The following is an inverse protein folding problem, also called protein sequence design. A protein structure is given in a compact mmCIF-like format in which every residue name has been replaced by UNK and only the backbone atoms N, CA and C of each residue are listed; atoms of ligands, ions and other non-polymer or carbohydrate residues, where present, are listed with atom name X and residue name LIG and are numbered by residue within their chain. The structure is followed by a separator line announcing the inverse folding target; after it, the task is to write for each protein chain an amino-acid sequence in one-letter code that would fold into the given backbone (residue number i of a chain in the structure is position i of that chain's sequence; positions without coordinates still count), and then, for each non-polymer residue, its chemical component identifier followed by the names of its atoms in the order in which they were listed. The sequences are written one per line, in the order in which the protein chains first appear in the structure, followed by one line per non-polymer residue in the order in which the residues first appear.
data_IF_834325591310
#
_entry.id   IF_834325591310
#
_cell.length_a   1.000
_cell.length_b   1.000
_cell.length_c   1.000
_cell.angle_alpha   90.00
_cell.angle_beta   90.00
_cell.angle_gamma   90.00
#
_symmetry.space_group_name_H-M   'P 1'
#
loop_
_entity.id
_entity.type
_entity.pdbx_description
1 polymer ?
#
# COMPACT_ATOMS: atom_id res chain seq x y z
N UNK A 1 -1.50 -42.59 -48.63
CA UNK A 1 0.21 -42.59 -49.32
C UNK A 1 0.01 -41.10 -49.78
N UNK A 2 0.77 -40.56 -49.16
CA UNK A 2 1.32 -38.88 -49.95
C UNK A 2 1.81 -39.21 -50.92
N UNK A 3 1.41 -38.90 -52.19
CA UNK A 3 2.29 -39.14 -53.27
C UNK A 3 3.97 -37.74 -53.49
N UNK A 4 5.26 -38.45 -53.40
CA UNK A 4 6.23 -37.96 -53.30
C UNK A 4 6.41 -36.75 -54.10
N UNK A 5 5.94 -36.72 -55.39
CA UNK A 5 6.10 -35.80 -56.42
C UNK A 5 5.70 -34.97 -56.12
N UNK A 6 4.23 -34.87 -55.24
CA UNK A 6 3.21 -33.04 -55.30
C UNK A 6 4.42 -32.20 -54.48
N UNK A 7 4.23 -30.68 -54.94
CA UNK A 7 5.05 -30.14 -54.12
C UNK A 7 4.33 -29.58 -52.66
N UNK A 8 5.02 -29.44 -51.96
CA UNK A 8 4.40 -29.57 -50.37
C UNK A 8 3.60 -27.91 -50.64
N UNK A 9 2.15 -27.18 -50.39
CA UNK A 9 2.47 -26.20 -50.22
C UNK A 9 1.48 -26.28 -49.04
N UNK A 10 2.31 -25.05 -48.66
CA UNK A 10 1.33 -24.71 -46.84
C UNK A 10 1.09 -23.20 -47.07
N UNK A 11 0.17 -22.45 -46.58
CA UNK A 11 -0.05 -21.20 -45.79
C UNK A 11 0.15 -21.30 -44.53
N UNK A 12 0.54 -19.79 -44.41
CA UNK A 12 1.29 -19.60 -42.95
C UNK A 12 0.61 -17.93 -43.04
N UNK A 13 -0.75 -18.01 -41.84
CA UNK A 13 -1.52 -16.43 -41.31
C UNK A 13 -0.22 -15.87 -40.58
N UNK A 14 -0.17 -14.62 -40.82
CA UNK A 14 1.22 -14.23 -39.75
C UNK A 14 0.26 -12.50 -39.79
N UNK A 15 -0.10 -12.56 -37.79
CA UNK A 15 -0.59 -11.01 -37.99
C UNK A 15 1.09 -10.03 -38.30
N UNK A 16 0.83 -9.07 -38.84
CA UNK A 16 1.98 -8.18 -38.98
C UNK A 16 0.83 -6.94 -38.12
N UNK A 17 2.10 -6.25 -37.01
CA UNK A 17 1.73 -4.74 -36.48
C UNK A 17 1.09 -3.47 -38.12
N UNK A 18 0.29 -3.31 -38.12
CA UNK A 18 -0.32 -2.30 -39.01
C UNK A 18 0.72 -1.01 -38.94
N UNK A 19 1.09 -0.67 -40.34
CA UNK A 19 2.29 0.71 -40.27
C UNK A 19 1.15 1.56 -39.77
N UNK A 20 1.82 2.56 -38.19
CA UNK A 20 1.04 3.15 -38.10
C UNK A 20 1.44 4.69 -38.43
N UNK A 21 0.86 5.68 -38.85
CA UNK A 21 1.64 7.15 -39.62
C UNK A 21 0.62 7.88 -38.73
N UNK A 22 1.17 8.67 -37.65
CA UNK A 22 0.34 9.35 -36.21
C UNK A 22 0.10 10.81 -37.07
N UNK A 23 -0.83 11.04 -37.58
CA UNK A 23 -1.32 12.95 -37.87
C UNK A 23 -0.66 13.94 -36.70
N UNK A 24 0.39 14.09 -36.69
CA UNK A 24 0.63 15.52 -35.67
C UNK A 24 0.09 16.99 -36.42
N UNK A 25 -0.79 17.43 -36.12
CA UNK A 25 -1.66 18.32 -36.10
C UNK A 25 -0.61 19.78 -34.96
N UNK A 26 -0.53 21.17 -35.72
CA UNK A 26 -0.38 22.14 -34.69
C UNK A 26 -0.82 22.30 -33.80
N UNK A 27 -2.10 22.09 -33.71
CA UNK A 27 -3.43 22.27 -32.91
C UNK A 27 -3.80 21.18 -32.22
N UNK A 28 -2.83 20.16 -31.85
CA UNK A 28 -3.07 19.16 -30.69
C UNK A 28 -3.14 19.89 -29.39
N UNK A 29 -3.69 20.27 -28.97
CA UNK A 29 -3.87 20.65 -27.33
C UNK A 29 -3.77 19.37 -26.52
N UNK A 30 -2.82 19.71 -25.67
CA UNK A 30 -2.57 18.42 -24.45
C UNK A 30 -2.56 19.47 -23.01
N UNK A 31 -2.62 18.44 -22.45
CA UNK A 31 -2.59 19.00 -20.76
C UNK A 31 -1.46 18.74 -20.09
N UNK A 32 -0.96 19.91 -19.39
CA UNK A 32 0.57 20.30 -19.01
C UNK A 32 -0.19 19.99 -17.20
N UNK A 33 0.53 19.55 -16.41
CA UNK A 33 0.50 19.64 -15.36
C UNK A 33 1.89 20.02 -14.35
N UNK A 34 0.69 20.97 -13.26
CA UNK A 34 2.27 21.73 -12.54
C UNK A 34 1.41 21.43 -11.00
N UNK A 35 2.47 20.89 -10.15
CA UNK A 35 2.15 20.25 -9.07
C UNK A 35 2.85 21.11 -7.94
N UNK A 36 2.51 21.65 -7.34
CA UNK A 36 3.07 22.55 -5.98
C UNK A 36 3.45 21.93 -4.95
N UNK A 37 4.27 22.01 -4.49
CA UNK A 37 4.78 21.69 -3.40
C UNK A 37 4.43 22.08 -1.85
N UNK A 38 3.40 22.31 -1.20
CA UNK A 38 3.38 23.51 -0.02
C UNK A 38 4.23 22.80 1.45
N UNK A 39 4.77 23.64 2.24
CA UNK A 39 5.06 23.73 3.26
C UNK A 39 5.00 22.50 4.48
N UNK A 40 3.35 22.53 4.30
CA UNK A 40 2.44 21.39 5.19
C UNK A 40 3.50 19.87 4.28
N UNK A 41 2.94 19.80 3.34
CA UNK A 41 3.40 19.16 2.93
C UNK A 41 4.89 18.17 3.15
N UNK A 42 5.58 19.13 2.80
CA UNK A 42 6.92 18.97 3.53
C UNK A 42 7.05 18.39 4.85
N UNK A 43 6.12 18.83 5.75
CA UNK A 43 5.75 18.76 7.36
C UNK A 43 5.12 17.11 7.32
N UNK A 44 4.24 17.13 6.34
CA UNK A 44 3.98 15.53 6.68
C UNK A 44 4.53 14.43 6.22
N UNK A 45 5.59 15.32 5.12
CA UNK A 45 6.70 13.63 4.54
C UNK A 45 7.76 13.41 5.52
N UNK A 46 7.63 14.82 6.51
CA UNK A 46 9.17 14.86 7.63
C UNK A 46 8.47 13.33 8.61
N UNK A 47 6.76 14.11 9.10
CA UNK A 47 6.12 13.23 9.99
C UNK A 47 6.04 11.68 9.76
N UNK A 48 5.56 11.44 8.76
CA UNK A 48 5.53 9.88 8.40
C UNK A 48 6.97 9.34 8.67
N UNK A 49 8.55 10.19 7.87
CA UNK A 49 9.79 9.39 8.32
C UNK A 49 9.68 9.11 9.99
N UNK A 50 9.61 10.49 10.98
CA UNK A 50 9.40 10.45 12.15
C UNK A 50 8.52 9.49 12.52
N UNK A 51 7.77 8.68 12.18
CA UNK A 51 6.61 7.88 12.90
C UNK A 51 6.97 6.53 12.22
N UNK A 52 7.81 6.16 10.67
CA UNK A 52 8.35 4.98 10.15
C UNK A 52 9.41 4.25 10.73
N UNK A 53 10.45 5.34 11.05
CA UNK A 53 11.62 5.12 12.13
C UNK A 53 11.46 5.31 13.40
N UNK A 54 10.23 5.74 14.19
CA UNK A 54 10.00 5.38 15.28
C UNK A 54 10.34 4.44 16.00
N UNK A 55 10.07 4.19 17.44
CA UNK A 55 10.62 2.98 18.24
C UNK A 55 9.13 2.57 19.20
N UNK A 56 8.99 1.94 19.29
CA UNK A 56 7.44 0.99 19.86
C UNK A 56 7.95 0.73 21.23
N UNK A 57 7.55 1.75 22.44
CA UNK A 57 7.75 1.38 23.81
C UNK A 57 6.71 0.52 24.69
N UNK A 58 6.84 -0.03 25.52
CA UNK A 58 6.00 -0.72 26.23
C UNK A 58 5.27 0.36 26.96
N UNK A 59 3.88 -0.14 27.11
CA UNK A 59 3.06 1.15 28.19
C UNK A 59 2.44 0.14 28.68
N UNK A 60 1.91 0.77 30.21
CA UNK A 60 0.83 0.31 31.11
C UNK A 60 -0.05 0.94 31.49
N UNK A 61 -0.99 0.53 30.15
CA UNK A 61 -2.15 1.99 30.10
C UNK A 61 -3.28 1.10 29.59
N UNK A 62 -4.26 1.33 29.01
CA UNK A 62 -5.05 0.40 28.01
C UNK A 62 -4.67 1.38 26.37
N UNK A 63 -5.25 0.28 25.63
CA UNK A 63 -4.51 0.39 24.31
C UNK A 63 -5.87 1.53 23.78
N UNK A 64 -4.88 2.32 22.72
CA UNK A 64 -5.83 3.29 22.05
C UNK A 64 -5.11 2.77 20.87
N UNK A 65 -6.21 3.65 19.79
CA UNK A 65 -6.00 3.78 17.87
C UNK A 65 -4.29 4.17 17.94
N UNK A 66 -3.69 3.63 17.22
CA UNK A 66 -1.96 3.56 16.58
C UNK A 66 -0.99 2.74 17.78
N UNK A 67 -1.39 2.57 18.63
CA UNK A 67 -0.43 1.63 19.36
C UNK A 67 -0.64 0.36 18.57
N UNK A 68 0.59 -0.40 19.00
CA UNK A 68 0.99 -1.54 18.33
C UNK A 68 0.20 -2.37 19.77
N UNK A 69 -0.61 -3.45 19.35
CA UNK A 69 -0.52 -4.62 20.46
C UNK A 69 0.09 -5.66 20.22
N UNK A 70 0.67 -6.34 21.13
CA UNK A 70 1.06 -7.96 21.04
C UNK A 70 0.04 -9.06 21.35
N UNK A 71 -0.37 -9.52 20.72
CA UNK A 71 -1.59 -10.59 20.87
C UNK A 71 -1.26 -11.90 20.97
N UNK A 72 -2.20 -13.35 21.28
CA UNK A 72 -1.75 -14.66 20.40
C UNK A 72 -3.68 -14.35 20.18
N UNK A 73 -4.05 -14.97 19.46
CA UNK A 73 -5.29 -15.09 19.26
C UNK A 73 -5.86 -16.86 18.40
N UNK A 74 -7.01 -17.12 18.78
CA UNK A 74 -7.75 -18.33 18.46
C UNK A 74 -8.79 -18.45 17.82
N UNK A 75 -9.35 -17.87 16.99
CA UNK A 75 -10.59 -18.13 16.03
C UNK A 75 -11.17 -19.45 15.92
N UNK A 76 -12.72 -19.10 16.57
CA UNK A 76 -13.72 -20.35 16.44
C UNK A 76 -15.03 -20.41 15.53
N UNK A 77 -15.50 -21.32 14.76
CA UNK A 77 -16.66 -20.53 14.22
C UNK A 77 -17.32 -21.72 14.57
N UNK A 78 -18.74 -22.00 15.15
CA UNK A 78 -19.52 -22.29 15.63
C UNK A 78 -18.81 -23.75 17.01
N UNK A 79 -17.81 -23.31 17.91
CA UNK A 79 -16.77 -23.72 18.59
C UNK A 79 -16.11 -24.72 17.98
N UNK A 80 -15.80 -24.83 16.77
CA UNK A 80 -14.65 -25.75 16.00
C UNK A 80 -13.27 -24.77 15.54
N UNK A 81 -12.29 -24.97 15.10
CA UNK A 81 -10.85 -24.47 14.89
C UNK A 81 -11.26 -24.52 13.20
N UNK A 82 -10.69 -23.03 12.80
CA UNK A 82 -10.54 -22.87 11.31
C UNK A 82 -9.36 -23.05 10.66
N UNK A 83 -8.53 -23.52 9.67
CA UNK A 83 -7.64 -23.10 9.05
C UNK A 83 -6.62 -21.91 8.87
N UNK A 84 -5.55 -21.19 9.39
CA UNK A 84 -5.52 -19.80 10.00
C UNK A 84 -6.02 -19.16 10.90
N UNK A 85 -6.78 -19.64 11.60
CA UNK A 85 -7.21 -19.06 12.95
C UNK A 85 -6.62 -18.69 14.00
N UNK A 86 -4.90 -19.13 14.08
CA UNK A 86 -4.75 -18.73 15.13
C UNK A 86 -3.01 -18.57 15.02
N UNK A 87 -3.14 -17.06 15.50
CA UNK A 87 -1.69 -16.59 16.03
C UNK A 87 -1.10 -16.11 17.20
N UNK A 88 0.27 -16.28 17.70
CA UNK A 88 0.99 -16.11 18.59
C UNK A 88 2.33 -14.80 18.49
N UNK A 89 2.28 -14.38 19.16
CA UNK A 89 3.18 -13.13 19.27
C UNK A 89 3.18 -11.79 18.37
N UNK A 90 1.60 -12.04 18.00
CA UNK A 90 1.57 -11.30 16.76
C UNK A 90 0.98 -9.85 16.81
N UNK A 91 1.68 -9.19 16.17
CA UNK A 91 1.94 -7.55 16.32
C UNK A 91 0.89 -6.80 15.21
N UNK A 92 0.24 -5.89 16.17
CA UNK A 92 -0.96 -5.99 15.46
C UNK A 92 -1.04 -3.86 16.35
N UNK A 93 -1.02 -3.07 14.59
CA UNK A 93 -1.20 -1.81 15.08
C UNK A 93 -2.64 -1.57 14.89
N UNK A 94 -3.10 -0.99 16.19
CA UNK A 94 -4.83 -0.71 16.38
C UNK A 94 -4.92 0.47 15.36
N UNK A 95 -6.44 0.48 14.34
CA UNK A 95 -6.46 1.16 13.26
C UNK A 95 -6.01 1.45 12.19
N UNK A 96 -5.08 0.17 11.76
CA UNK A 96 -4.58 -0.21 10.58
C UNK A 96 -5.29 -0.81 9.53
N UNK A 97 -6.58 -1.42 10.06
CA UNK A 97 -7.38 -2.06 9.19
C UNK A 97 -6.87 -3.11 8.61
N UNK A 98 -6.15 -4.24 8.92
CA UNK A 98 -5.18 -5.42 8.85
C UNK A 98 -6.13 -6.64 8.80
N UNK A 99 -7.18 -5.75 10.02
CA UNK A 99 -7.61 -7.54 10.62
C UNK A 99 -9.27 -7.16 9.91
N UNK A 100 -10.17 -8.05 10.17
CA UNK A 100 -11.50 -8.55 10.14
C UNK A 100 -12.34 -6.78 10.84
N UNK A 101 -12.81 -6.25 10.35
CA UNK A 101 -13.85 -5.12 10.78
C UNK A 101 -14.73 -5.58 11.95
N UNK A 102 -14.16 -4.58 13.07
CA UNK A 102 -14.72 -4.99 14.77
C UNK A 102 -13.32 -5.72 15.26
N UNK A 103 -12.48 -6.86 14.75
CA UNK A 103 -11.27 -7.09 15.52
C UNK A 103 -10.21 -6.01 16.23
N UNK A 104 -9.80 -4.90 15.96
CA UNK A 104 -9.25 -4.14 16.13
C UNK A 104 -10.10 -3.29 17.18
N UNK A 105 -11.47 -2.75 16.59
CA UNK A 105 -11.65 -1.78 17.36
C UNK A 105 -12.10 -2.71 19.15
N UNK A 106 -12.20 -3.85 18.99
CA UNK A 106 -12.68 -4.50 20.40
C UNK A 106 -12.03 -4.57 21.47
N UNK A 107 -10.38 -4.30 20.79
CA UNK A 107 -9.18 -4.56 21.46
C UNK A 107 -9.11 -2.92 22.33
N UNK A 108 -9.37 -1.87 21.45
CA UNK A 108 -9.11 -0.44 21.84
C UNK A 108 -9.92 -0.32 23.54
N UNK A 109 -9.25 0.08 23.98
CA UNK A 109 -9.62 0.09 25.80
C UNK A 109 -9.71 -0.82 26.67
N UNK A 110 -8.88 -2.13 26.06
CA UNK A 110 -8.44 -3.45 27.43
C UNK A 110 -7.19 -3.09 27.55
N UNK A 111 -6.78 -3.63 28.68
CA UNK A 111 -5.63 -4.07 29.44
C UNK A 111 -5.27 -5.31 28.97
N UNK A 112 -3.40 -5.39 28.75
CA UNK A 112 -2.99 -6.57 28.96
C UNK A 112 -3.90 -7.75 29.71
N UNK A 113 -4.68 -8.44 29.19
CA UNK A 113 -5.78 -9.84 29.67
C UNK A 113 -6.01 -10.52 28.76
N UNK A 114 -7.03 -11.68 29.21
CA UNK A 114 -7.40 -12.62 28.45
C UNK A 114 -8.93 -12.12 28.28
N UNK A 115 -9.35 -12.03 26.91
CA UNK A 115 -11.29 -11.88 26.48
C UNK A 115 -11.76 -12.41 25.17
N UNK A 116 -12.66 -12.52 24.72
CA UNK A 116 -13.27 -13.26 23.49
C UNK A 116 -13.64 -11.57 22.99
N UNK A 117 -13.76 -11.77 21.97
CA UNK A 117 -14.59 -10.75 20.79
C UNK A 117 -15.16 -11.31 19.79
N UNK A 118 -16.28 -11.59 19.30
CA UNK A 118 -17.23 -11.74 18.52
C UNK A 118 -17.09 -10.51 17.23
N UNK A 119 -16.76 -10.99 16.11
CA UNK A 119 -16.85 -10.74 14.50
C UNK A 119 -17.32 -11.43 13.46
N UNK A 120 -17.80 -10.91 12.42
CA UNK A 120 -17.93 -11.18 11.12
C UNK A 120 -17.10 -10.51 10.00
N UNK A 121 -16.64 -11.99 9.60
CA UNK A 121 -16.30 -11.88 8.11
C UNK A 121 -16.83 -11.19 6.72
N UNK A 122 -16.21 -10.20 5.81
CA UNK A 122 -16.63 -9.67 5.33
C UNK A 122 -17.21 -10.25 4.06
N UNK A 123 -18.78 -10.00 3.23
CA UNK A 123 -19.09 -11.01 2.52
C UNK A 123 -18.18 -10.92 1.09
N UNK A 124 -16.89 -10.58 0.76
CA UNK A 124 -16.50 -9.84 -0.26
C UNK A 124 -14.95 -10.93 0.32
N UNK A 125 -15.28 -11.24 1.32
CA UNK A 125 -13.63 -12.04 2.30
C UNK A 125 -13.38 -12.91 0.99
N UNK A 126 -12.10 -13.37 0.84
CA UNK A 126 -11.44 -14.27 -0.12
C UNK A 126 -11.09 -15.73 0.03
N UNK A 127 -11.82 -16.41 1.62
CA UNK A 127 -12.45 -17.37 1.59
C UNK A 127 -13.41 -17.26 1.40
N UNK A 128 -14.45 -17.77 0.22
CA UNK A 128 -15.81 -17.85 0.25
C UNK A 128 -16.79 -18.95 1.30
N UNK A 129 -16.05 -19.84 2.10
CA UNK A 129 -16.48 -20.29 2.91
C UNK A 129 -16.35 -19.24 4.11
N UNK A 130 -15.42 -18.89 4.83
CA UNK A 130 -15.89 -17.50 5.57
C UNK A 130 -16.63 -16.16 5.76
N UNK A 131 -17.04 -16.24 4.26
CA UNK A 131 -17.89 -14.86 3.50
C UNK A 131 -19.19 -15.03 4.88
N UNK A 132 -19.25 -13.71 5.25
CA UNK A 132 -20.68 -14.04 5.95
C UNK A 132 -20.60 -14.33 7.07
N UNK A 133 -19.83 -14.93 7.63
CA UNK A 133 -19.60 -16.18 8.81
C UNK A 133 -19.14 -15.36 9.97
N UNK A 134 -19.81 -15.28 11.56
CA UNK A 134 -19.73 -15.16 12.54
C UNK A 134 -18.55 -16.06 13.19
N UNK A 135 -17.32 -15.30 13.21
CA UNK A 135 -16.46 -16.04 14.22
C UNK A 135 -15.92 -15.39 15.61
N UNK A 136 -16.06 -16.18 16.83
CA UNK A 136 -15.53 -16.10 18.24
C UNK A 136 -13.90 -15.89 17.99
N UNK A 137 -13.21 -14.58 18.65
CA UNK A 137 -11.61 -15.20 18.97
C UNK A 137 -11.11 -14.68 20.18
N UNK A 138 -10.42 -16.06 20.93
CA UNK A 138 -10.20 -15.73 22.14
C UNK A 138 -8.81 -15.11 21.86
N UNK A 139 -8.78 -13.90 22.28
CA UNK A 139 -7.26 -13.21 22.64
C UNK A 139 -7.01 -12.94 23.67
N UNK A 140 -5.62 -12.91 24.05
CA UNK A 140 -4.57 -13.09 24.78
C UNK A 140 -3.69 -11.51 24.48
N UNK A 141 -4.25 -10.33 25.05
CA UNK A 141 -3.31 -9.51 25.34
C UNK A 141 -2.20 -9.18 25.73
N UNK A 142 -1.15 -9.53 25.72
CA UNK A 142 0.30 -9.20 26.00
C UNK A 142 0.62 -8.06 26.65
N UNK A 143 1.08 -7.48 25.55
CA UNK A 143 1.44 -5.97 25.46
C UNK A 143 0.68 -4.53 24.92
N UNK A 144 1.01 -3.78 24.92
CA UNK A 144 0.43 -2.31 24.52
C UNK A 144 1.58 -1.63 24.41
N UNK A 145 2.13 -1.05 23.15
CA UNK A 145 3.03 -0.38 23.00
C UNK A 145 2.71 0.69 22.41
N UNK A 146 2.89 2.17 22.63
CA UNK A 146 2.90 3.32 22.14
C UNK A 146 3.89 3.43 20.99
N UNK A 147 4.19 4.27 19.82
CA UNK A 147 4.96 4.40 18.95
C UNK A 147 5.49 5.86 19.79
N UNK A 148 6.78 5.89 19.51
CA UNK A 148 7.58 7.01 19.92
C UNK A 148 8.25 7.25 18.63
N UNK A 149 7.70 8.39 18.08
CA UNK A 149 8.35 9.24 16.97
C UNK A 149 10.19 9.41 16.74
N UNK A 150 10.65 8.96 15.87
CA UNK A 150 12.02 9.53 15.68
C UNK A 150 12.32 10.91 16.41
N UNK A 151 13.46 11.26 16.72
CA UNK A 151 13.94 12.73 16.87
C UNK A 151 14.77 12.47 15.59
N UNK A 152 14.61 14.04 14.86
CA UNK A 152 15.26 14.36 13.60
C UNK A 152 17.12 14.91 14.17
N UNK A 153 17.69 13.13 14.08
CA UNK A 153 18.76 13.30 14.82
C UNK A 153 20.30 12.53 13.90
N UNK A 154 20.91 12.59 14.83
CA UNK A 154 22.21 11.76 13.60
C UNK A 154 21.54 10.15 14.10
N UNK A 155 20.84 9.39 14.59
CA UNK A 155 20.43 8.24 14.42
C UNK A 155 19.34 8.23 13.54
N UNK A 156 18.25 8.99 13.06
CA UNK A 156 17.88 8.61 12.28
C UNK A 156 18.88 8.81 10.80
N UNK A 157 19.56 9.84 10.73
CA UNK A 157 20.21 10.03 9.80
C UNK A 157 20.68 8.66 9.23
N UNK A 158 21.54 8.13 10.49
CA UNK A 158 22.45 7.11 9.68
C UNK A 158 21.37 5.91 9.23
N UNK A 159 20.15 5.45 10.12
CA UNK A 159 18.74 4.69 9.46
C UNK A 159 18.79 5.13 8.30
N UNK A 160 18.18 6.20 8.04
CA UNK A 160 18.33 6.49 6.42
C UNK A 160 19.19 6.46 5.51
N UNK A 161 20.84 6.41 5.93
CA UNK A 161 21.73 6.22 4.64
C UNK A 161 22.04 7.85 4.24
N UNK A 162 21.64 8.73 5.27
CA UNK A 162 21.90 10.07 4.83
C UNK A 162 22.99 11.01 5.39
N UNK A 163 24.40 11.53 4.73
CA UNK A 163 25.26 12.60 4.95
C UNK A 163 24.70 13.75 5.47
N UNK A 164 23.90 14.03 6.30
CA UNK A 164 23.82 14.78 6.78
C UNK A 164 23.87 15.64 8.07
N UNK A 165 24.21 17.00 8.40
CA UNK A 165 24.56 17.69 9.51
C UNK A 165 24.03 17.72 10.03
N UNK A 166 22.56 18.19 10.24
CA UNK A 166 21.61 19.02 10.76
C UNK A 166 19.84 18.96 10.39
N UNK A 167 19.28 19.36 11.10
CA UNK A 167 17.41 19.64 10.94
C UNK A 167 17.45 20.62 9.72
N UNK A 168 18.20 21.00 9.02
CA UNK A 168 17.60 22.02 8.16
C UNK A 168 18.09 21.81 6.92
N UNK A 169 19.28 20.64 6.66
CA UNK A 169 20.06 20.12 5.78
C UNK A 169 18.90 19.04 5.33
N UNK A 170 18.54 18.37 6.47
CA UNK A 170 17.48 17.17 6.34
C UNK A 170 15.91 17.98 5.63
N UNK A 171 15.63 18.83 6.27
CA UNK A 171 14.22 19.21 5.57
C UNK A 171 14.60 19.96 4.05
N UNK A 172 15.56 20.49 3.74
CA UNK A 172 16.40 20.76 2.44
C UNK A 172 16.50 19.97 1.58
N UNK A 173 16.87 18.10 2.14
CA UNK A 173 17.52 16.81 1.63
C UNK A 173 15.70 16.30 1.22
N UNK A 174 14.88 16.57 2.08
CA UNK A 174 13.39 16.08 1.37
C UNK A 174 12.76 17.22 1.04
N UNK A 175 12.79 18.31 0.92
CA UNK A 175 12.44 19.13 -0.31
C UNK A 175 12.84 18.28 -1.58
N UNK A 176 13.90 18.63 -1.49
CA UNK A 176 14.81 18.31 -2.80
C UNK A 176 14.28 16.67 -3.35
N UNK A 177 13.72 15.33 -2.45
CA UNK A 177 13.59 14.80 -3.37
C UNK A 177 12.02 14.47 -3.65
N UNK A 178 11.23 15.48 -2.92
CA UNK A 178 9.97 15.44 -3.14
C UNK A 178 9.86 16.65 -4.28
N UNK A 179 10.26 17.27 -4.69
CA UNK A 179 10.75 18.15 -5.85
C UNK A 179 10.65 17.24 -7.42
N UNK A 180 11.77 16.01 -7.25
CA UNK A 180 12.23 15.23 -8.39
C UNK A 180 11.50 14.67 -8.57
N UNK A 181 10.51 14.02 -7.39
CA UNK A 181 9.42 12.65 -7.57
C UNK A 181 7.87 13.75 -7.75
N UNK A 182 7.67 14.98 -7.83
CA UNK A 182 6.80 15.00 -8.61
C UNK A 182 7.22 15.84 -10.12
N UNK A 183 8.45 16.16 -10.40
CA UNK A 183 8.97 16.25 -11.66
C UNK A 183 8.71 15.44 -12.28
N UNK A 184 9.09 14.11 -12.17
CA UNK A 184 9.07 12.56 -12.76
C UNK A 184 7.30 12.48 -12.96
N UNK A 185 6.39 12.66 -12.19
CA UNK A 185 5.14 12.56 -12.20
C UNK A 185 4.16 13.96 -12.89
N UNK A 186 5.05 14.92 -12.95
CA UNK A 186 4.17 15.78 -13.62
C UNK A 186 4.76 15.51 -15.45
N UNK A 187 5.60 15.07 -15.85
CA UNK A 187 6.08 14.48 -17.19
C UNK A 187 5.37 13.13 -17.21
N UNK A 188 4.90 12.26 -16.28
CA UNK A 188 4.21 10.93 -16.87
C UNK A 188 2.78 11.30 -16.90
N UNK A 189 2.20 12.30 -16.15
CA UNK A 189 1.08 12.55 -16.35
C UNK A 189 0.72 13.96 -17.87
N UNK A 190 1.72 14.56 -17.94
CA UNK A 190 1.61 15.37 -18.86
C UNK A 190 1.95 14.46 -20.24
N UNK A 191 2.92 13.21 -20.83
CA UNK A 191 3.46 12.39 -21.34
C UNK A 191 1.69 11.86 -21.59
N UNK A 192 0.91 11.12 -20.49
CA UNK A 192 -0.54 10.21 -20.56
C UNK A 192 -1.33 11.14 -21.45
N UNK A 193 -1.82 12.31 -21.22
CA UNK A 193 -2.45 13.56 -21.62
C UNK A 193 -1.87 13.68 -22.80
N UNK A 194 -0.86 13.65 -23.50
CA UNK A 194 -0.11 13.39 -25.12
C UNK A 194 -0.86 12.32 -25.78
N UNK A 195 -0.28 11.09 -25.39
CA UNK A 195 -0.65 9.98 -25.57
C UNK A 195 -2.52 9.53 -25.61
N UNK A 196 -3.29 10.20 -24.67
CA UNK A 196 -4.68 9.80 -25.16
C UNK A 196 -4.91 10.92 -26.60
N UNK A 197 -4.29 12.32 -26.67
CA UNK A 197 -5.08 13.23 -26.93
C UNK A 197 -4.64 12.73 -28.40
N UNK A 198 -3.25 11.77 -28.80
CA UNK A 198 -2.70 11.25 -29.70
C UNK A 198 -3.91 10.32 -30.26
N UNK A 199 -4.25 9.56 -29.39
CA UNK A 199 -5.48 8.00 -29.68
C UNK A 199 -6.72 8.82 -29.93
N UNK A 200 -7.22 9.71 -29.49
CA UNK A 200 -8.42 10.33 -30.15
C UNK A 200 -8.33 11.11 -31.10
N UNK A 201 -7.07 11.73 -31.71
CA UNK A 201 -6.58 12.68 -33.07
C UNK A 201 -6.75 11.60 -34.09
N UNK A 202 -6.29 10.31 -33.68
CA UNK A 202 -5.59 9.05 -35.03
C UNK A 202 -6.78 8.00 -34.52
N UNK A 203 -7.61 8.09 -35.50
CA UNK A 203 -8.24 6.51 -35.47
C UNK A 203 -7.54 5.38 -36.05
N UNK A 204 -7.04 4.87 -35.28
CA UNK A 204 -6.54 3.11 -35.34
C UNK A 204 -7.45 2.31 -35.66
N UNK A 205 -7.55 1.48 -36.88
CA UNK A 205 -8.40 0.34 -37.11
C UNK A 205 -7.28 -1.02 -36.51
N UNK A 206 -7.26 -1.52 -35.30
CA UNK A 206 -6.41 -2.78 -34.88
C UNK A 206 -7.15 -4.26 -35.40
#
# INVERSE_FOLDING_TARGET
SEDPKKPLTYSAIIEVFPEIKPKLSRWTNYEEFEIEIEENDINLAIDDIKKRYGDWNDVQREARLDDQVVIDFIGKIDGEEFEGNTANDFKLVLGSKSMIPGFEDSIVGKKPSKFSIECTFPEDYFKKDLAGVKAEFEINLKNVQEMKEANIDKDLFNKLQMEIKDKSEFKNEITSRMKNEVAIQEKELTKESMYETLLKTNNFKI
#
